data_IF_420258118619
#
_entry.id   IF_420258118619
#
_cell.length_a   1.000
_cell.length_b   1.000
_cell.length_c   1.000
_cell.angle_alpha   90.00
_cell.angle_beta   90.00
_cell.angle_gamma   90.00
#
_symmetry.space_group_name_H-M   'P 1'
#
loop_
_entity.id
_entity.type
_entity.pdbx_description
1 polymer ?
#
# COMPACT_ATOMS: atom_id res chain seq x y z
N UNK A 1 -15.41 29.43 -2.31
CA UNK A 1 -13.78 30.00 -2.23
C UNK A 1 -13.21 30.45 -0.63
N UNK A 2 -13.33 29.08 0.14
CA UNK A 2 -12.34 29.39 1.17
C UNK A 2 -12.31 28.15 1.50
N UNK A 3 -10.76 28.38 2.32
CA UNK A 3 -9.91 27.17 2.80
C UNK A 3 -9.86 26.12 2.36
N UNK A 4 -9.20 26.06 1.47
CA UNK A 4 -8.20 24.70 0.81
C UNK A 4 -6.99 24.90 1.64
N UNK A 5 -7.00 24.51 2.98
CA UNK A 5 -5.62 24.78 3.61
C UNK A 5 -5.12 23.56 3.17
N UNK A 6 -3.99 23.56 1.89
CA UNK A 6 -2.89 23.20 1.16
C UNK A 6 -1.73 22.21 2.51
N UNK A 7 -1.96 21.19 2.68
CA UNK A 7 -0.97 20.56 3.49
C UNK A 7 0.19 20.13 3.13
N UNK A 8 1.20 20.79 3.26
CA UNK A 8 2.37 20.89 2.65
C UNK A 8 3.38 20.25 3.42
N UNK A 9 3.74 19.31 2.70
CA UNK A 9 4.29 18.30 3.51
C UNK A 9 5.93 19.06 3.90
N UNK A 10 6.29 19.20 5.25
CA UNK A 10 7.92 19.85 5.14
C UNK A 10 8.39 18.94 4.36
N UNK A 11 9.35 19.51 3.57
CA UNK A 11 10.47 19.54 2.57
C UNK A 11 11.17 18.59 3.94
N UNK A 12 11.09 17.38 3.85
CA UNK A 12 12.01 16.64 5.52
C UNK A 12 13.37 16.75 4.67
N UNK A 13 14.69 16.46 4.84
CA UNK A 13 15.80 15.82 4.78
C UNK A 13 15.42 14.39 5.23
N UNK A 14 14.81 13.73 4.58
CA UNK A 14 14.80 11.99 4.40
C UNK A 14 15.96 11.72 4.14
N UNK A 15 17.50 12.42 4.77
CA UNK A 15 18.85 12.17 4.41
C UNK A 15 18.54 10.57 4.86
N UNK A 16 19.44 9.67 4.75
CA UNK A 16 19.39 8.77 4.81
C UNK A 16 19.86 7.47 5.63
N UNK A 17 19.58 8.23 7.21
CA UNK A 17 19.84 7.80 8.29
C UNK A 17 18.78 6.83 8.70
N UNK A 18 17.59 6.30 7.92
CA UNK A 18 16.49 5.56 8.52
C UNK A 18 16.62 4.35 8.07
N UNK A 19 17.39 3.80 6.63
CA UNK A 19 17.23 2.86 6.71
C UNK A 19 18.74 1.90 7.03
N UNK A 20 19.78 2.69 7.48
CA UNK A 20 21.35 1.96 7.80
C UNK A 20 20.63 1.54 8.93
N UNK A 21 20.86 2.37 10.17
CA UNK A 21 20.66 1.84 11.51
C UNK A 21 19.22 1.23 12.47
N UNK A 22 18.68 0.73 11.08
CA UNK A 22 17.45 -0.38 11.67
C UNK A 22 16.09 0.08 11.99
N UNK A 23 16.28 1.35 12.63
CA UNK A 23 14.84 1.97 12.70
C UNK A 23 13.55 2.06 12.13
N UNK A 24 12.54 2.09 12.35
CA UNK A 24 11.47 1.88 12.24
C UNK A 24 10.84 3.35 10.73
N UNK A 25 10.27 3.11 9.67
CA UNK A 25 10.41 4.08 8.48
C UNK A 25 9.17 4.94 9.23
N UNK A 26 9.27 6.01 9.15
CA UNK A 26 8.11 7.15 9.88
C UNK A 26 8.07 8.74 9.45
N UNK A 27 6.60 8.19 9.11
CA UNK A 27 6.40 9.84 8.34
C UNK A 27 6.20 11.00 9.34
N UNK A 28 6.59 12.11 9.10
CA UNK A 28 6.29 13.18 9.41
C UNK A 28 5.15 13.96 8.39
N UNK A 29 3.90 14.61 9.43
CA UNK A 29 3.00 15.39 8.73
C UNK A 29 2.84 16.70 10.26
N UNK A 30 2.65 17.78 9.71
CA UNK A 30 2.41 18.86 10.69
C UNK A 30 0.81 19.31 10.14
N UNK A 31 -0.13 19.27 11.04
CA UNK A 31 -1.34 19.83 11.09
C UNK A 31 -1.62 20.80 12.52
N UNK A 32 -1.48 22.02 11.56
CA UNK A 32 -1.47 23.08 12.65
C UNK A 32 -0.50 23.28 13.86
N UNK A 33 -0.71 23.36 14.79
CA UNK A 33 0.38 23.23 16.12
C UNK A 33 0.74 21.61 16.44
N UNK A 34 0.15 20.66 15.84
CA UNK A 34 -0.02 18.98 16.21
C UNK A 34 0.53 18.61 15.34
N UNK A 35 1.97 17.44 15.69
CA UNK A 35 2.66 17.05 14.99
C UNK A 35 2.23 15.62 14.68
N UNK A 36 1.60 15.10 13.85
CA UNK A 36 1.82 13.65 13.55
C UNK A 36 3.09 12.98 13.27
N UNK A 37 3.13 11.68 13.57
CA UNK A 37 4.33 10.38 13.30
C UNK A 37 3.60 9.29 13.01
N UNK A 38 3.95 8.70 11.65
CA UNK A 38 3.15 7.49 11.55
C UNK A 38 4.13 6.99 10.98
N UNK A 39 4.56 5.31 12.31
CA UNK A 39 5.62 4.65 12.57
C UNK A 39 5.48 3.30 11.84
N UNK A 40 5.91 3.09 10.91
CA UNK A 40 5.57 0.92 10.55
C UNK A 40 5.85 0.27 11.63
N UNK A 41 4.90 -0.11 12.32
CA UNK A 41 5.58 -1.34 13.05
C UNK A 41 5.43 -2.50 12.88
N UNK A 42 6.77 -3.37 12.99
CA UNK A 42 6.65 -4.73 12.85
C UNK A 42 5.69 -5.57 13.51
N UNK A 43 5.40 -6.38 13.11
CA UNK A 43 4.52 -7.55 13.94
C UNK A 43 2.97 -7.05 14.30
N UNK A 44 2.83 -5.98 13.96
CA UNK A 44 1.16 -5.23 14.80
C UNK A 44 0.11 -6.25 14.17
N UNK A 45 0.47 -7.04 13.13
CA UNK A 45 -0.59 -7.68 12.07
C UNK A 45 -0.50 -9.03 12.88
N UNK A 46 0.49 -8.91 13.29
CA UNK A 46 0.60 -10.38 14.17
C UNK A 46 0.18 -10.83 15.39
N UNK A 47 0.54 -9.81 16.47
CA UNK A 47 0.07 -9.58 17.55
C UNK A 47 -1.02 -8.68 17.91
N UNK A 48 -2.08 -9.17 18.33
CA UNK A 48 -2.79 -8.46 18.63
C UNK A 48 -2.93 -7.26 19.98
N UNK A 49 -2.17 -8.24 20.68
CA UNK A 49 -1.95 -7.16 22.31
C UNK A 49 -0.30 -6.33 22.07
N UNK A 50 0.19 -6.26 20.92
CA UNK A 50 1.22 -5.72 20.60
C UNK A 50 0.86 -4.02 20.07
N UNK A 51 -0.36 -4.19 19.56
CA UNK A 51 -1.42 -2.77 19.79
C UNK A 51 -1.54 -1.62 20.34
N UNK A 52 -2.20 -2.57 21.71
CA UNK A 52 -1.98 -2.32 23.28
C UNK A 52 -0.83 -2.03 23.94
N UNK A 53 0.28 -2.55 23.63
CA UNK A 53 1.15 -2.33 24.31
C UNK A 53 2.01 -1.26 23.79
N UNK A 54 2.24 -1.34 22.69
CA UNK A 54 2.41 0.53 22.16
C UNK A 54 1.61 1.72 22.03
N UNK A 55 0.57 1.41 22.51
CA UNK A 55 -0.44 2.48 21.95
C UNK A 55 -0.12 2.86 23.94
N UNK A 56 0.11 2.39 25.06
CA UNK A 56 -0.05 2.34 26.44
C UNK A 56 1.27 3.29 26.56
N UNK A 57 2.24 2.18 26.02
CA UNK A 57 4.01 3.00 25.98
C UNK A 57 3.95 3.99 25.70
N UNK A 58 3.14 4.83 24.41
CA UNK A 58 3.42 5.47 23.71
C UNK A 58 2.80 7.09 24.47
N UNK A 59 1.35 6.82 25.21
CA UNK A 59 0.30 7.39 25.68
C UNK A 59 1.02 7.77 27.11
N UNK A 60 1.87 6.73 27.81
CA UNK A 60 2.62 7.37 28.95
C UNK A 60 3.75 8.24 28.74
N UNK A 61 4.37 8.67 27.85
CA UNK A 61 5.31 9.75 27.54
C UNK A 61 4.50 11.11 27.51
N UNK A 62 5.30 12.00 28.22
CA UNK A 62 4.90 13.46 27.97
C UNK A 62 4.85 14.02 26.91
N UNK A 63 4.47 14.80 26.40
CA UNK A 63 3.96 15.27 25.02
C UNK A 63 3.60 14.30 23.73
N UNK A 64 2.77 13.28 23.99
CA UNK A 64 2.08 12.09 23.07
C UNK A 64 0.52 13.23 23.48
N UNK A 65 -0.19 13.46 23.16
CA UNK A 65 -1.48 13.58 22.83
C UNK A 65 -2.29 12.51 22.60
N UNK A 66 -1.95 11.88 22.41
CA UNK A 66 -2.83 10.67 21.75
C UNK A 66 -1.55 9.80 20.78
N UNK A 67 -1.96 8.40 20.65
CA UNK A 67 -1.85 7.67 20.38
C UNK A 67 -2.45 6.39 19.63
N UNK A 68 -2.48 5.80 18.07
CA UNK A 68 -3.53 5.06 17.41
C UNK A 68 -2.67 3.93 16.84
N UNK A 69 -3.13 2.70 17.58
CA UNK A 69 -2.47 1.44 16.23
C UNK A 69 -3.40 1.31 14.97
N UNK A 70 -2.85 0.71 13.96
CA UNK A 70 -3.85 -0.01 13.47
C UNK A 70 -2.93 -1.52 12.79
N UNK A 71 -3.38 -2.49 13.49
CA UNK A 71 -3.02 -3.75 12.87
C UNK A 71 -3.41 -4.15 11.31
N UNK A 72 -4.62 -3.55 10.72
CA UNK A 72 -4.94 -3.89 9.43
C UNK A 72 -3.20 -3.04 8.37
N UNK A 73 -3.47 -2.18 8.61
CA UNK A 73 -2.20 -1.34 8.00
C UNK A 73 -0.65 -1.52 8.27
N UNK A 74 -0.52 -2.16 9.67
CA UNK A 74 0.44 -2.62 10.34
C UNK A 74 1.74 -0.96 10.80
N UNK A 75 0.64 0.12 11.31
CA UNK A 75 1.39 1.21 11.45
C UNK A 75 0.43 1.79 13.00
N UNK A 76 1.61 2.50 13.63
CA UNK A 76 0.98 3.35 14.49
C UNK A 76 0.94 5.30 14.32
N UNK A 77 0.04 6.09 14.43
CA UNK A 77 -0.15 7.22 14.00
C UNK A 77 0.17 7.68 15.35
N UNK A 78 1.33 8.35 15.84
CA UNK A 78 1.19 9.66 17.38
C UNK A 78 0.88 10.94 17.42
N UNK A 79 0.01 11.50 17.70
CA UNK A 79 -0.03 13.01 17.90
C UNK A 79 0.93 13.61 19.10
N UNK A 80 1.39 14.61 18.84
CA UNK A 80 2.79 15.40 19.36
C UNK A 80 2.12 16.53 19.92
N UNK A 81 1.81 17.13 21.10
CA UNK A 81 1.56 18.59 20.87
C UNK A 81 2.42 19.49 21.14
N UNK A 82 3.97 19.48 21.22
CA UNK A 82 4.85 20.25 21.55
C UNK A 82 5.94 19.64 21.28
N UNK A 83 7.27 20.34 20.34
CA UNK A 83 8.21 20.49 19.93
C UNK A 83 9.26 19.87 20.47
N UNK A 84 9.19 20.07 22.07
CA UNK A 84 10.26 19.45 22.81
C UNK A 84 10.86 17.82 22.83
N UNK A 85 9.87 17.12 22.24
CA UNK A 85 10.15 15.60 22.10
C UNK A 85 10.65 15.50 20.61
N UNK A 86 12.23 14.98 20.60
CA UNK A 86 12.96 14.77 19.61
C UNK A 86 12.29 13.47 18.59
N UNK A 87 11.61 13.59 17.54
CA UNK A 87 10.88 11.83 16.60
C UNK A 87 12.35 10.89 16.82
N UNK A 88 13.47 11.28 17.36
CA UNK A 88 13.93 10.17 17.20
C UNK A 88 13.82 8.90 18.39
N UNK A 89 13.28 9.68 19.77
CA UNK A 89 13.32 8.84 20.78
C UNK A 89 12.05 8.55 20.58
N UNK A 90 10.94 8.92 19.71
CA UNK A 90 9.31 8.47 20.14
C UNK A 90 9.60 7.12 18.76
N UNK A 91 10.49 7.06 18.05
CA UNK A 91 10.66 6.18 16.94
C UNK A 91 11.99 5.18 17.61
N UNK A 92 12.72 5.06 18.06
CA UNK A 92 13.42 4.26 19.52
C UNK A 92 12.85 3.50 19.94
N UNK A 93 11.33 4.28 20.83
CA UNK A 93 10.89 3.55 21.75
C UNK A 93 9.56 2.71 21.06
N UNK A 94 9.52 2.96 20.27
CA UNK A 94 8.60 1.63 18.84
C UNK A 94 9.65 0.81 18.10
N UNK A 95 11.20 0.99 18.47
CA UNK A 95 11.45 -0.30 17.83
C UNK A 95 12.34 -1.07 18.53
N UNK A 96 12.24 -0.46 19.77
CA UNK A 96 12.27 -1.16 20.89
C UNK A 96 10.71 -2.69 21.75
N UNK A 97 9.50 -2.08 21.47
CA UNK A 97 9.10 -2.76 21.29
C UNK A 97 8.43 -3.51 19.51
N UNK A 98 9.38 -3.37 18.77
CA UNK A 98 8.98 -4.62 17.50
C UNK A 98 8.88 -5.72 17.79
N UNK A 99 8.13 -7.03 16.68
CA UNK A 99 8.59 -8.15 16.75
C UNK A 99 9.50 -8.63 16.04
N UNK A 100 10.44 -9.52 16.12
CA UNK A 100 11.39 -9.87 14.92
C UNK A 100 11.05 -10.27 13.67
N UNK A 101 11.69 -10.03 12.45
CA UNK A 101 11.43 -10.22 10.99
C UNK A 101 11.58 -12.16 10.81
N UNK A 102 10.23 -11.84 10.30
CA UNK A 102 10.41 -13.49 9.57
C UNK A 102 10.99 -13.10 7.85
N UNK A 103 10.68 -14.58 7.60
CA UNK A 103 11.27 -14.61 6.46
C UNK A 103 10.48 -14.09 5.13
N UNK A 104 10.85 -13.30 4.68
CA UNK A 104 10.05 -12.54 3.42
C UNK A 104 9.05 -11.74 3.63
N UNK A 105 9.26 -10.99 5.20
CA UNK A 105 8.51 -9.77 5.81
C UNK A 105 9.13 -8.70 5.51
N UNK A 106 8.96 -7.90 4.93
CA UNK A 106 9.41 -6.30 4.64
C UNK A 106 8.15 -5.80 5.19
N UNK A 107 9.26 -4.10 5.69
CA UNK A 107 8.39 -3.55 6.17
C UNK A 107 7.40 -2.91 5.28
N UNK A 108 6.09 -2.41 5.73
CA UNK A 108 5.25 -1.66 4.67
C UNK A 108 5.49 -0.22 4.53
N UNK A 109 6.13 -0.33 3.31
CA UNK A 109 5.80 1.15 2.59
C UNK A 109 4.77 2.30 2.78
N UNK A 110 5.00 3.47 3.23
CA UNK A 110 3.50 4.42 3.42
C UNK A 110 3.03 4.55 2.09
N UNK A 111 1.89 4.74 1.78
CA UNK A 111 1.34 5.12 0.47
C UNK A 111 1.67 6.53 0.57
N UNK A 112 2.09 7.54 1.86
CA UNK A 112 1.71 9.04 1.30
C UNK A 112 3.49 9.26 2.02
N UNK A 113 4.31 7.88 1.26
CA UNK A 113 5.74 8.33 1.29
C UNK A 113 6.42 9.22 0.14
N UNK A 114 7.33 11.06 0.04
CA UNK A 114 7.34 11.54 -0.49
C UNK A 114 8.39 10.43 -1.75
N UNK A 115 8.69 9.60 -1.74
CA UNK A 115 9.88 9.36 -2.47
C UNK A 115 9.66 9.00 -3.99
N UNK A 116 8.57 8.34 -3.56
CA UNK A 116 7.90 7.91 -4.96
C UNK A 116 7.47 8.82 -5.96
N UNK A 117 7.13 10.07 -5.47
CA UNK A 117 6.57 11.13 -5.79
C UNK A 117 7.29 11.94 -6.46
N UNK A 118 8.46 12.21 -5.77
CA UNK A 118 9.17 13.53 -6.06
C UNK A 118 10.43 12.76 -6.75
N UNK A 119 10.45 11.55 -7.23
CA UNK A 119 11.57 11.13 -8.33
C UNK A 119 10.58 10.44 -9.50
N UNK A 120 9.49 10.38 -9.79
CA UNK A 120 8.65 10.80 -10.88
C UNK A 120 8.28 11.61 -11.30
N UNK A 121 8.54 12.96 -10.63
CA UNK A 121 7.76 14.57 -10.80
C UNK A 121 9.45 14.74 -11.47
N UNK A 122 10.04 14.62 -10.43
CA UNK A 122 11.56 15.07 -11.15
C UNK A 122 12.09 14.60 -11.97
N UNK A 123 11.85 13.06 -12.69
CA UNK A 123 12.23 12.01 -14.23
C UNK A 123 11.20 13.24 -14.91
N UNK A 124 9.91 13.10 -14.69
CA UNK A 124 8.99 13.69 -15.68
C UNK A 124 9.41 15.07 -15.73
N UNK A 125 9.41 15.81 -15.17
CA UNK A 125 9.96 17.51 -15.36
C UNK A 125 11.38 17.30 -16.32
N UNK A 126 12.67 16.36 -15.34
CA UNK A 126 13.81 16.15 -16.51
C UNK A 126 14.01 16.10 -18.19
N UNK A 127 12.97 14.78 -18.33
CA UNK A 127 12.54 14.47 -19.51
C UNK A 127 12.08 15.59 -20.27
N UNK A 128 10.64 16.33 -20.44
CA UNK A 128 10.28 16.96 -20.35
C UNK A 128 11.36 18.36 -21.15
N UNK A 129 12.20 19.02 -20.04
CA UNK A 129 13.25 20.27 -19.95
C UNK A 129 13.80 19.51 -21.23
N UNK A 130 14.48 18.31 -21.31
CA UNK A 130 15.56 17.50 -22.62
C UNK A 130 14.78 17.78 -24.23
N UNK A 131 13.81 17.48 -23.76
CA UNK A 131 12.89 17.38 -24.77
C UNK A 131 12.22 18.88 -25.51
N UNK A 132 11.93 19.59 -24.56
CA UNK A 132 12.25 21.07 -24.69
C UNK A 132 13.33 21.99 -25.44
N UNK A 133 14.54 21.56 -24.35
CA UNK A 133 15.59 22.03 -25.23
C UNK A 133 16.03 21.10 -26.34
N UNK A 134 15.65 20.31 -26.50
CA UNK A 134 16.05 19.64 -28.45
C UNK A 134 15.31 20.53 -29.57
N UNK A 135 13.83 20.52 -28.88
CA UNK A 135 12.91 21.67 -29.88
C UNK A 135 13.01 22.68 -29.93
N UNK A 136 13.55 23.66 -29.22
CA UNK A 136 14.22 24.80 -29.05
C UNK A 136 15.45 24.76 -29.95
N UNK A 137 16.38 24.31 -29.93
CA UNK A 137 17.56 24.76 -30.51
C UNK A 137 16.99 23.90 -31.89
N UNK A 138 16.05 23.16 -32.31
CA UNK A 138 15.41 22.89 -33.64
C UNK A 138 14.90 24.53 -34.31
N UNK A 139 13.96 24.76 -33.79
CA UNK A 139 13.51 25.87 -33.66
C UNK A 139 14.94 27.34 -34.57
N UNK A 140 15.63 27.18 -33.65
CA UNK A 140 16.86 27.63 -33.89
C UNK A 140 17.67 28.03 -35.08
N UNK A 141 17.31 26.49 -35.72
CA UNK A 141 18.18 26.11 -36.61
C UNK A 141 18.81 24.96 -36.27
N UNK A 142 19.27 25.00 -35.03
CA UNK A 142 20.46 24.47 -35.26
C UNK A 142 20.34 22.65 -35.32
N UNK A 143 20.58 22.15 -36.30
CA UNK A 143 20.71 20.40 -36.72
C UNK A 143 21.65 19.97 -35.79
N UNK A 144 21.24 18.48 -35.22
CA UNK A 144 22.06 17.62 -34.79
C UNK A 144 22.21 17.53 -33.19
N UNK A 145 23.21 16.91 -32.69
CA UNK A 145 23.18 16.50 -30.85
C UNK A 145 23.87 17.77 -30.47
N UNK A 146 23.76 17.79 -29.55
CA UNK A 146 24.04 19.30 -28.59
C UNK A 146 25.74 19.14 -28.27
N UNK A 147 26.21 18.00 -28.29
CA UNK A 147 27.41 17.52 -28.14
C UNK A 147 28.02 16.69 -29.31
N UNK A 148 28.79 17.00 -30.20
CA UNK A 148 29.30 16.35 -31.01
C UNK A 148 30.12 14.95 -30.52
N UNK A 149 29.71 13.86 -30.96
CA UNK A 149 30.35 12.45 -30.71
C UNK A 149 29.53 11.36 -30.22
N UNK A 150 29.91 10.16 -30.71
CA UNK A 150 28.42 9.06 -30.02
C UNK A 150 28.92 9.02 -28.71
N UNK A 151 29.56 9.28 -27.48
CA UNK A 151 29.90 9.23 -26.19
C UNK A 151 29.11 9.43 -25.43
N UNK A 152 28.09 10.02 -25.53
CA UNK A 152 26.38 10.65 -24.84
C UNK A 152 25.52 9.30 -25.29
N UNK A 153 25.57 8.76 -26.24
CA UNK A 153 24.47 7.49 -26.92
C UNK A 153 25.17 6.35 -26.41
N UNK A 154 26.30 6.15 -26.07
CA UNK A 154 27.27 5.39 -25.57
C UNK A 154 27.05 5.19 -24.26
N UNK A 155 26.96 6.36 -23.56
CA UNK A 155 26.79 6.36 -22.01
C UNK A 155 25.54 5.81 -21.60
N UNK A 156 24.50 6.54 -22.35
CA UNK A 156 22.96 6.45 -22.33
C UNK A 156 22.59 4.77 -22.68
N UNK A 157 23.33 4.18 -23.45
CA UNK A 157 23.12 3.23 -24.14
C UNK A 157 23.39 1.93 -22.95
N UNK A 158 24.69 2.26 -22.26
CA UNK A 158 25.03 1.59 -21.22
C UNK A 158 24.11 0.91 -19.98
N UNK A 159 24.18 2.56 -19.78
CA UNK A 159 22.82 2.87 -18.95
C UNK A 159 21.73 2.41 -18.40
N UNK A 160 21.05 2.02 -20.14
CA UNK A 160 19.64 1.23 -20.15
C UNK A 160 20.21 -0.15 -20.50
N UNK A 161 21.64 -0.63 -20.70
CA UNK A 161 22.23 -2.19 -20.95
C UNK A 161 21.95 -2.22 -19.10
N UNK A 162 22.45 -1.96 -18.14
CA UNK A 162 22.59 -1.96 -16.75
C UNK A 162 20.98 -2.02 -16.56
N UNK A 163 20.38 -1.22 -16.78
CA UNK A 163 19.12 -1.06 -15.68
C UNK A 163 18.34 -2.02 -16.30
N UNK A 164 18.52 -3.05 -17.18
CA UNK A 164 18.18 -3.89 -17.69
C UNK A 164 18.00 -5.70 -17.02
N UNK A 165 18.92 -5.63 -16.20
CA UNK A 165 19.68 -6.77 -15.78
C UNK A 165 19.73 -6.66 -14.10
N UNK A 166 18.71 -7.49 -13.58
CA UNK A 166 18.18 -7.60 -12.35
C UNK A 166 19.22 -7.50 -11.15
N UNK A 167 20.09 -8.23 -11.11
CA UNK A 167 21.47 -8.67 -10.50
C UNK A 167 22.06 -7.79 -10.24
N UNK A 168 22.66 -6.58 -11.40
CA UNK A 168 22.95 -5.61 -11.64
C UNK A 168 22.60 -4.54 -10.88
N UNK A 169 20.54 -4.30 -10.78
CA UNK A 169 19.87 -3.43 -10.00
C UNK A 169 20.18 -3.89 -8.81
N UNK A 170 20.10 -4.77 -8.48
CA UNK A 170 19.87 -5.31 -7.09
C UNK A 170 20.72 -5.17 -6.32
N UNK A 171 22.21 -5.42 -6.80
CA UNK A 171 23.96 -5.05 -6.15
C UNK A 171 24.10 -3.69 -6.02
N UNK A 172 23.62 -2.90 -6.78
CA UNK A 172 23.90 -1.26 -6.52
C UNK A 172 22.59 -0.73 -5.71
N UNK A 173 21.67 -1.11 -5.38
CA UNK A 173 20.80 -1.11 -4.55
C UNK A 173 21.25 -1.63 -2.90
N UNK A 174 21.80 -2.73 -2.93
CA UNK A 174 22.51 -2.88 -1.79
C UNK A 174 23.96 -1.92 -1.39
N UNK A 175 24.42 -1.27 -2.61
CA UNK A 175 25.85 -0.60 -2.06
C UNK A 175 25.44 0.78 -1.89
N UNK A 176 24.14 1.38 -2.57
CA UNK A 176 24.33 2.87 -2.28
C UNK A 176 22.72 3.31 -2.03
N UNK A 177 22.17 2.73 -1.52
CA UNK A 177 20.51 2.11 -1.24
C UNK A 177 20.06 2.58 -2.59
N UNK A 178 18.34 1.64 -2.66
CA UNK A 178 17.82 1.85 -3.27
C UNK A 178 17.18 3.46 -3.99
N UNK A 179 17.13 4.07 -2.99
CA UNK A 179 16.53 5.76 -3.30
C UNK A 179 17.65 6.81 -4.16
N UNK A 180 19.41 6.55 -3.60
CA UNK A 180 20.05 6.77 -4.32
C UNK A 180 20.32 6.55 -5.52
N UNK A 181 20.28 5.11 -5.99
CA UNK A 181 20.93 4.28 -6.93
C UNK A 181 19.96 4.80 -7.88
N UNK A 182 18.62 4.64 -7.88
CA UNK A 182 17.66 4.66 -8.51
C UNK A 182 17.43 6.05 -9.52
N UNK A 183 18.13 7.17 -8.42
CA UNK A 183 17.95 8.79 -9.07
C UNK A 183 19.15 9.09 -9.25
N UNK A 184 20.48 8.40 -9.20
CA UNK A 184 21.80 8.77 -9.88
C UNK A 184 21.37 8.05 -11.28
N UNK A 185 21.22 7.23 -11.86
CA UNK A 185 21.10 6.44 -12.70
C UNK A 185 20.08 7.05 -14.11
N UNK A 186 18.98 7.52 -13.20
CA UNK A 186 17.75 8.16 -14.27
C UNK A 186 18.14 9.45 -14.30
N UNK A 187 18.89 10.46 -12.98
CA UNK A 187 19.58 11.80 -14.00
C UNK A 187 20.51 11.73 -15.03
N UNK A 188 21.67 10.77 -14.44
CA UNK A 188 22.56 10.65 -15.74
C UNK A 188 21.78 9.61 -16.93
N UNK A 189 21.00 9.25 -17.06
CA UNK A 189 20.37 8.54 -18.25
C UNK A 189 19.61 9.85 -19.15
N UNK A 190 18.77 11.00 -18.40
CA UNK A 190 18.26 11.67 -18.91
C UNK A 190 18.89 12.80 -19.74
N UNK A 191 20.16 13.15 -18.84
CA UNK A 191 21.75 13.75 -19.35
C UNK A 191 21.95 13.48 -20.71
N UNK A 192 22.42 12.29 -20.64
CA UNK A 192 22.74 11.21 -21.42
C UNK A 192 22.23 11.38 -22.65
N UNK A 193 21.25 11.27 -22.74
CA UNK A 193 19.88 11.44 -24.00
C UNK A 193 19.80 12.76 -24.45
N UNK A 194 19.69 13.28 -23.63
CA UNK A 194 20.13 14.90 -24.00
C UNK A 194 21.29 15.20 -24.65
N UNK A 195 21.56 15.07 -24.27
CA UNK A 195 23.28 15.44 -24.64
C UNK A 195 23.56 14.40 -26.45
N UNK A 196 22.73 13.06 -26.45
CA UNK A 196 22.98 12.94 -27.42
C UNK A 196 21.87 12.82 -28.96
N UNK A 197 20.85 13.92 -28.40
CA UNK A 197 19.72 13.98 -29.14
C UNK A 197 18.85 13.50 -29.69
N UNK A 198 18.41 12.61 -28.27
CA UNK A 198 17.71 11.62 -28.47
C UNK A 198 16.43 12.20 -28.11
N UNK A 199 15.35 12.35 -28.69
CA UNK A 199 14.06 12.66 -28.48
C UNK A 199 13.09 11.37 -28.14
N UNK A 200 13.21 10.29 -28.42
CA UNK A 200 12.58 9.41 -28.32
C UNK A 200 13.14 8.59 -27.15
N UNK A 201 13.87 8.65 -26.37
CA UNK A 201 14.38 8.01 -25.23
C UNK A 201 14.06 9.03 -24.52
N UNK A 202 14.38 9.85 -24.46
CA UNK A 202 13.70 11.11 -23.55
C UNK A 202 11.98 11.29 -23.13
N UNK A 203 11.16 10.82 -23.97
CA UNK A 203 10.04 10.69 -24.22
C UNK A 203 9.52 9.03 -23.66
N UNK A 204 10.03 8.14 -24.08
CA UNK A 204 10.20 6.68 -23.11
C UNK A 204 10.36 7.31 -21.68
N UNK A 205 11.32 7.56 -21.52
CA UNK A 205 11.69 8.13 -19.66
C UNK A 205 10.13 8.85 -19.14
N UNK A 206 10.40 9.68 -20.15
CA UNK A 206 9.21 10.78 -19.66
C UNK A 206 8.11 10.18 -19.19
N UNK A 207 7.67 9.28 -20.08
CA UNK A 207 5.60 8.90 -20.41
C UNK A 207 6.39 7.80 -18.99
N UNK A 208 7.51 6.80 -18.95
CA UNK A 208 7.62 6.11 -17.63
C UNK A 208 6.93 6.55 -16.63
N UNK A 209 8.01 7.80 -16.26
CA UNK A 209 8.13 8.35 -15.13
C UNK A 209 6.35 9.04 -14.84
N UNK A 210 5.88 9.56 -15.78
CA UNK A 210 4.62 10.55 -15.73
C UNK A 210 3.39 9.10 -15.59
N UNK A 211 3.68 7.77 -15.85
CA UNK A 211 2.34 7.24 -15.32
C UNK A 211 2.51 6.55 -13.91
N UNK A 212 4.02 6.37 -13.44
CA UNK A 212 4.22 6.50 -11.84
C UNK A 212 3.69 7.27 -11.15
N UNK A 213 4.19 8.64 -11.62
CA UNK A 213 3.69 9.84 -11.04
C UNK A 213 1.66 10.12 -10.56
N UNK A 214 1.19 9.94 -11.68
CA UNK A 214 -0.12 9.36 -11.45
C UNK A 214 -0.91 8.42 -10.62
N UNK A 215 0.06 7.27 -10.71
CA UNK A 215 0.33 6.19 -10.01
C UNK A 215 0.45 6.58 -8.19
N UNK A 216 1.46 6.79 -8.04
CA UNK A 216 1.51 7.51 -6.82
C UNK A 216 0.61 8.73 -6.18
N UNK A 217 0.07 9.80 -6.88
CA UNK A 217 -0.77 10.72 -6.88
C UNK A 217 -2.08 10.10 -6.47
N UNK A 218 -2.57 9.21 -7.22
CA UNK A 218 -4.10 8.64 -7.21
C UNK A 218 -3.94 7.40 -5.47
N UNK A 219 -2.63 7.41 -5.29
CA UNK A 219 -2.81 6.16 -4.16
C UNK A 219 -2.21 6.97 -3.52
N UNK A 220 -2.31 8.22 -3.20
CA UNK A 220 -1.78 9.46 -2.12
C UNK A 220 -3.20 9.64 -1.92
N UNK A 221 -4.14 10.75 -2.51
CA UNK A 221 -5.75 10.85 -3.00
C UNK A 221 -6.41 9.96 -2.17
N UNK A 222 -6.39 8.88 -2.68
CA UNK A 222 -7.11 7.47 -2.47
C UNK A 222 -7.07 6.93 -0.84
N UNK A 223 -5.28 6.78 -0.36
CA UNK A 223 -5.20 6.92 1.25
C UNK A 223 -5.54 7.88 1.74
N UNK A 224 -5.79 9.20 1.97
CA UNK A 224 -5.98 10.81 2.29
C UNK A 224 -7.35 10.27 2.95
N UNK A 225 -8.40 10.22 1.38
CA UNK A 225 -9.81 9.93 1.77
C UNK A 225 -10.51 8.37 2.69
N UNK A 226 -9.41 7.46 2.62
CA UNK A 226 -9.44 6.94 3.57
C UNK A 226 -8.79 6.94 4.85
N UNK A 227 -8.26 7.97 5.21
CA UNK A 227 -7.82 8.12 6.88
C UNK A 227 -8.89 9.22 7.17
N UNK A 228 -9.77 10.29 6.56
CA UNK A 228 -10.70 10.74 7.19
C UNK A 228 -11.52 10.48 7.20
N UNK A 229 -12.22 9.27 6.50
CA UNK A 229 -13.14 7.87 6.83
C UNK A 229 -12.81 7.17 8.12
N UNK A 230 -11.75 7.43 8.52
CA UNK A 230 -11.45 6.54 9.50
C UNK A 230 -11.10 7.41 10.89
N UNK A 231 -10.88 8.31 10.97
CA UNK A 231 -10.65 9.71 11.97
C UNK A 231 -12.07 10.12 12.94
N UNK A 232 -13.20 9.33 12.00
CA UNK A 232 -14.79 9.27 12.55
C UNK A 232 -15.18 8.27 13.34
N UNK A 233 -14.00 6.87 13.07
CA UNK A 233 -14.77 5.70 13.48
C UNK A 233 -13.50 5.30 14.82
N UNK A 234 -12.96 6.14 15.14
CA UNK A 234 -11.83 5.66 15.97
C UNK A 234 -10.98 4.05 15.65
N UNK A 235 -10.50 3.92 16.63
CA UNK A 235 -9.38 2.76 16.35
C UNK A 235 -9.59 1.91 17.48
N UNK A 236 -10.14 0.48 17.39
CA UNK A 236 -10.73 -0.55 18.38
C UNK A 236 -9.72 -1.02 18.77
N UNK A 237 -9.06 -0.85 20.05
CA UNK A 237 -7.87 -1.05 21.21
C UNK A 237 -8.59 -2.60 21.40
N UNK A 238 -8.23 -3.72 21.64
CA UNK A 238 -8.30 -4.90 22.82
C UNK A 238 -8.11 -4.25 24.34
N UNK A 239 -9.23 -4.48 25.09
CA UNK A 239 -9.28 -4.59 26.49
C UNK A 239 -9.78 -2.81 26.97
N UNK A 240 -10.38 -2.59 25.64
CA UNK A 240 -11.20 -1.30 25.81
C UNK A 240 -12.45 -2.24 25.77
N UNK A 241 -13.75 -1.45 26.95
CA UNK A 241 -15.24 -1.76 26.52
C UNK A 241 -16.01 -0.39 26.15
N UNK A 242 -16.39 -0.49 25.30
CA UNK A 242 -17.16 0.55 24.25
C UNK A 242 -18.77 -0.11 24.63
N UNK A 243 -19.42 0.83 24.36
CA UNK A 243 -20.90 0.70 23.93
C UNK A 243 -21.30 0.88 22.68
N UNK A 244 -21.86 -0.24 22.10
CA UNK A 244 -22.63 -0.24 20.67
C UNK A 244 -23.67 -0.52 21.09
N UNK A 245 -24.90 0.28 19.68
CA UNK A 245 -26.01 0.56 19.61
C UNK A 245 -26.37 -0.66 18.73
N UNK A 246 -27.81 -0.84 18.64
CA UNK A 246 -28.28 -1.32 18.03
C UNK A 246 -28.14 -1.34 16.18
N UNK A 247 -27.84 -2.39 15.83
CA UNK A 247 -27.22 -2.58 14.37
C UNK A 247 -25.97 -1.85 13.75
N UNK A 248 -24.96 -1.87 14.84
CA UNK A 248 -23.30 -1.09 14.81
C UNK A 248 -22.72 -2.63 15.07
N UNK A 249 -21.81 -2.84 13.88
CA UNK A 249 -20.63 -4.02 14.11
C UNK A 249 -20.14 -4.05 15.23
N UNK A 250 -19.53 -4.64 15.36
CA UNK A 250 -18.00 -5.57 16.70
C UNK A 250 -17.22 -5.15 15.87
N UNK A 251 -15.99 -4.08 16.58
CA UNK A 251 -14.88 -4.33 15.56
C UNK A 251 -14.25 -5.15 15.65
N UNK A 252 -14.14 -5.84 16.68
CA UNK A 252 -13.16 -6.58 17.31
C UNK A 252 -13.95 -8.13 17.80
N UNK A 253 -13.28 -9.10 18.31
CA UNK A 253 -14.18 -9.93 18.57
C UNK A 253 -14.27 -9.36 19.93
N UNK A 254 -14.96 -9.41 20.77
CA UNK A 254 -15.61 -8.61 22.06
C UNK A 254 -16.62 -9.86 22.74
N UNK A 255 -16.10 -9.80 24.27
CA UNK A 255 -17.24 -10.24 25.15
C UNK A 255 -18.56 -8.94 26.04
N UNK A 256 -19.58 -9.73 25.77
CA UNK A 256 -20.25 -9.06 26.61
C UNK A 256 -20.07 -8.61 27.79
N UNK A 257 -20.37 -7.49 28.10
CA UNK A 257 -20.34 -7.01 29.77
C UNK A 257 -21.96 -7.04 30.36
N UNK A 258 -22.48 -5.70 29.44
CA UNK A 258 -23.88 -5.95 29.78
C UNK A 258 -24.87 -5.77 28.29
N UNK A 259 -26.06 -6.29 28.33
CA UNK A 259 -27.18 -5.99 27.16
C UNK A 259 -27.73 -7.43 26.88
N UNK A 260 -28.48 -7.39 26.35
CA UNK A 260 -29.44 -8.62 25.68
C UNK A 260 -29.74 -8.55 24.68
N UNK A 261 -29.98 -9.69 23.52
CA UNK A 261 -30.52 -9.52 22.17
C UNK A 261 -29.95 -10.45 21.34
N UNK A 262 -29.89 -10.34 19.65
CA UNK A 262 -29.24 -10.99 18.71
C UNK A 262 -27.71 -10.47 18.08
N UNK A 263 -27.19 -11.43 17.50
CA UNK A 263 -26.35 -10.96 16.56
C UNK A 263 -26.62 -11.29 15.20
N UNK A 264 -25.73 -11.70 13.75
CA UNK A 264 -26.11 -11.93 13.05
C UNK A 264 -24.71 -13.24 12.61
N UNK A 265 -24.50 -14.61 12.83
CA UNK A 265 -23.24 -15.04 12.81
C UNK A 265 -22.88 -14.94 11.15
N UNK A 266 -21.58 -16.20 11.07
CA UNK A 266 -21.20 -15.89 10.16
C UNK A 266 -21.63 -16.19 9.10
N UNK A 267 -22.11 -17.45 8.89
CA UNK A 267 -23.69 -17.71 8.20
C UNK A 267 -24.78 -17.03 8.15
N UNK A 268 -24.68 -15.56 8.31
CA UNK A 268 -25.99 -15.09 8.74
C UNK A 268 -27.16 -15.22 9.67
N UNK A 269 -27.28 -15.97 10.42
CA UNK A 269 -28.51 -16.77 10.93
C UNK A 269 -28.25 -15.91 12.39
N UNK A 270 -29.50 -15.67 13.08
CA UNK A 270 -29.48 -15.04 14.62
C UNK A 270 -28.82 -15.84 15.40
N UNK A 271 -27.81 -15.23 16.43
CA UNK A 271 -27.14 -16.21 17.49
C UNK A 271 -27.67 -15.33 18.83
N UNK A 272 -28.31 -16.10 19.54
CA UNK A 272 -28.91 -15.12 20.84
C UNK A 272 -27.33 -14.42 22.01
N UNK A 273 -27.56 -13.05 22.25
CA UNK A 273 -26.43 -12.64 22.66
C UNK A 273 -26.90 -12.56 24.77
N UNK A 274 -26.00 -12.45 25.31
CA UNK A 274 -26.36 -12.56 26.67
C UNK A 274 -24.80 -12.27 27.38
N UNK A 275 -24.53 -11.45 28.45
CA UNK A 275 -23.83 -11.12 29.06
C UNK A 275 -22.91 -12.47 29.50
N UNK A 276 -21.90 -12.18 29.54
CA UNK A 276 -20.51 -13.52 29.10
C UNK A 276 -19.98 -13.91 27.77
N UNK A 277 -21.12 -14.07 26.85
CA UNK A 277 -21.01 -14.49 25.69
C UNK A 277 -20.20 -13.60 24.69
N UNK A 278 -18.95 -14.39 23.74
CA UNK A 278 -18.20 -13.77 22.85
C UNK A 278 -18.57 -13.72 21.60
N UNK A 279 -18.71 -12.34 21.42
CA UNK A 279 -19.16 -11.68 19.55
C UNK A 279 -17.95 -11.98 18.51
N UNK A 280 -18.13 -12.53 17.73
CA UNK A 280 -16.77 -12.47 16.60
C UNK A 280 -17.00 -11.29 15.80
N UNK A 281 -15.77 -10.34 15.71
CA UNK A 281 -15.66 -9.30 14.71
C UNK A 281 -16.64 -9.26 13.51
N UNK A 282 -16.99 -7.63 13.25
CA UNK A 282 -18.11 -8.02 12.32
C UNK A 282 -19.05 -8.31 12.08
N UNK A 283 -19.66 -8.99 12.97
CA UNK A 283 -21.20 -9.63 13.38
C UNK A 283 -21.96 -7.81 14.11
N UNK A 284 -22.82 -8.21 13.29
CA UNK A 284 -23.92 -6.82 13.12
C UNK A 284 -24.67 -7.44 14.90
N UNK A 285 -24.82 -6.19 15.98
CA UNK A 285 -25.63 -6.58 16.71
C UNK A 285 -27.22 -5.83 16.38
N UNK A 286 -28.52 -6.64 17.12
CA UNK A 286 -29.77 -6.08 17.14
C UNK A 286 -30.39 -6.28 18.54
N UNK A 287 -31.13 -5.90 18.67
CA UNK A 287 -31.48 -5.34 20.17
C UNK A 287 -30.42 -3.87 20.77
N UNK A 288 -30.54 -4.24 22.17
CA UNK A 288 -29.34 -3.47 22.78
C UNK A 288 -29.78 -2.23 23.96
N UNK A 289 -29.01 -1.33 23.81
CA UNK A 289 -27.28 -1.09 23.74
C UNK A 289 -26.85 -2.40 24.35
N UNK A 290 -25.29 -2.09 24.01
CA UNK A 290 -24.27 -3.58 24.38
C UNK A 290 -23.52 -2.71 24.97
N UNK A 291 -23.19 -3.35 26.07
CA UNK A 291 -21.90 -2.68 26.96
C UNK A 291 -20.81 -4.40 26.53
N UNK A 292 -19.51 -4.00 25.37
CA UNK A 292 -18.72 -4.76 25.53
C UNK A 292 -17.69 -4.77 25.43
N UNK A 293 -16.85 -5.81 26.05
CA UNK A 293 -14.78 -5.56 26.44
C UNK A 293 -14.24 -6.08 25.23
N UNK A 294 -13.75 -5.22 24.36
CA UNK A 294 -12.98 -6.08 22.73
C UNK A 294 -11.44 -6.71 23.49
N UNK A 295 -11.64 -8.33 23.00
CA UNK A 295 -10.93 -9.42 23.02
C UNK A 295 -9.75 -8.64 22.46
N UNK A 296 -8.80 -9.91 22.77
CA UNK A 296 -6.79 -9.93 21.17
C UNK A 296 -7.61 -11.18 20.92
N UNK A 297 -7.63 -11.17 19.81
CA UNK A 297 -7.68 -12.64 18.97
C UNK A 297 -5.77 -13.40 19.02
N UNK A 298 -6.35 -14.36 18.65
CA UNK A 298 -4.77 -15.34 18.51
C UNK A 298 -4.17 -14.93 17.88
N UNK A 299 -2.60 -14.80 18.38
CA UNK A 299 -1.32 -14.01 17.43
C UNK A 299 -1.21 -15.16 16.14
N UNK A 300 -1.48 -14.02 15.00
CA UNK A 300 -1.48 -14.95 13.48
C UNK A 300 0.05 -14.76 13.22
N UNK A 301 0.25 -16.36 13.21
CA UNK A 301 1.95 -16.46 12.65
C UNK A 301 1.73 -16.88 11.14
N UNK A 302 2.49 -16.11 10.50
CA UNK A 302 1.90 -16.13 9.09
C UNK A 302 2.98 -17.53 8.68
N UNK A 303 2.80 -18.52 8.06
CA UNK A 303 3.53 -19.39 7.77
C UNK A 303 3.85 -19.06 6.33
N UNK A 304 5.52 -19.85 6.33
CA UNK A 304 6.18 -19.36 4.98
C UNK A 304 5.46 -19.75 4.13
N UNK A 305 5.42 -19.83 2.60
CA UNK A 305 4.84 -20.32 1.81
C UNK A 305 5.04 -21.70 1.69
N UNK A 306 4.68 -22.98 1.54
CA UNK A 306 5.22 -24.02 1.18
C UNK A 306 6.22 -24.42 0.44
N UNK A 307 5.66 -23.67 -1.02
CA UNK A 307 6.01 -23.96 -2.14
C UNK A 307 6.35 -22.63 -3.21
N UNK A 308 7.39 -22.55 -3.69
CA UNK A 308 7.97 -21.62 -4.56
C UNK A 308 6.85 -20.94 -5.41
N UNK A 309 6.92 -19.76 -5.60
CA UNK A 309 5.87 -19.24 -6.47
C UNK A 309 6.57 -19.67 -7.79
N UNK A 310 5.04 -19.92 -8.09
CA UNK A 310 5.96 -20.66 -9.83
C UNK A 310 6.16 -19.21 -10.82
N UNK A 311 7.55 -19.28 -11.57
CA UNK A 311 7.87 -18.23 -12.08
C UNK A 311 6.77 -18.00 -13.20
N UNK A 312 6.23 -16.44 -13.77
CA UNK A 312 5.72 -16.56 -14.64
C UNK A 312 6.78 -16.54 -15.88
N UNK A 313 5.86 -16.43 -17.26
CA UNK A 313 6.62 -16.47 -18.71
C UNK A 313 7.23 -15.35 -18.74
N UNK A 314 7.16 -14.20 -17.96
CA UNK A 314 8.29 -13.10 -18.04
C UNK A 314 9.22 -13.69 -17.09
N UNK A 315 9.26 -14.16 -16.10
CA UNK A 315 10.17 -14.78 -14.94
C UNK A 315 11.10 -15.35 -15.68
N UNK A 316 10.81 -16.42 -16.64
CA UNK A 316 11.46 -17.23 -17.54
C UNK A 316 12.22 -16.57 -18.55
N UNK A 317 11.53 -15.51 -19.30
CA UNK A 317 12.22 -14.97 -20.26
C UNK A 317 13.52 -14.00 -20.01
N UNK A 318 13.30 -13.45 -18.70
CA UNK A 318 14.63 -12.62 -18.50
C UNK A 318 15.25 -13.48 -17.48
N UNK A 319 15.37 -14.99 -16.93
CA UNK A 319 16.14 -15.31 -16.46
C UNK A 319 16.76 -15.79 -18.14
N UNK A 320 16.58 -16.09 -18.52
CA UNK A 320 16.73 -17.01 -20.23
C UNK A 320 17.57 -15.71 -20.90
N UNK A 321 17.10 -14.55 -21.14
CA UNK A 321 17.48 -13.38 -22.43
C UNK A 321 18.80 -13.11 -21.39
N UNK A 322 19.10 -12.41 -20.31
CA UNK A 322 19.93 -12.06 -19.40
C UNK A 322 21.30 -12.73 -19.85
N UNK A 323 21.68 -13.84 -19.59
CA UNK A 323 22.86 -14.67 -20.00
C UNK A 323 23.25 -14.70 -21.57
N UNK A 324 22.01 -15.02 -22.06
CA UNK A 324 21.78 -15.35 -23.29
C UNK A 324 22.09 -14.02 -24.68
N UNK A 325 22.39 -12.84 -24.04
CA UNK A 325 22.75 -11.48 -24.37
C UNK A 325 23.75 -11.27 -24.40
N UNK A 326 24.63 -11.44 -22.91
CA UNK A 326 25.97 -11.58 -22.89
C UNK A 326 26.40 -12.43 -23.98
N UNK A 327 25.98 -13.72 -23.91
CA UNK A 327 26.41 -14.39 -24.97
C UNK A 327 26.91 -14.40 -26.59
N UNK A 328 25.80 -13.86 -26.83
CA UNK A 328 25.59 -13.23 -27.96
C UNK A 328 26.60 -11.97 -28.18
N UNK A 329 26.74 -11.14 -27.38
CA UNK A 329 27.44 -9.80 -27.38
C UNK A 329 28.85 -10.51 -27.48
N UNK A 330 29.26 -11.63 -26.24
CA UNK A 330 30.77 -12.23 -26.34
C UNK A 330 31.17 -12.69 -27.92
N UNK A 331 30.23 -13.60 -28.35
CA UNK A 331 30.57 -14.07 -29.61
C UNK A 331 30.43 -13.07 -30.72
N UNK A 332 29.45 -12.20 -30.70
CA UNK A 332 29.66 -10.87 -31.47
C UNK A 332 31.34 -10.12 -31.04
N UNK A 333 31.79 -9.71 -30.20
CA UNK A 333 33.02 -9.50 -30.06
C UNK A 333 34.27 -10.37 -30.22
N UNK A 334 33.89 -11.68 -30.42
CA UNK A 334 35.10 -12.58 -30.69
C UNK A 334 35.10 -12.56 -32.53
N UNK A 335 33.71 -12.81 -32.78
CA UNK A 335 33.81 -12.74 -34.60
C UNK A 335 34.51 -11.33 -35.07
N UNK A 336 33.78 -10.08 -34.69
CA UNK A 336 33.92 -8.84 -34.98
C UNK A 336 35.13 -8.36 -34.44
N UNK A 337 35.58 -8.76 -33.87
CA UNK A 337 36.56 -8.00 -33.07
C UNK A 337 36.08 -5.98 -32.84
N UNK A 338 35.00 -5.75 -33.00
CA UNK A 338 34.28 -4.40 -32.91
C UNK A 338 33.45 -3.83 -32.10
N UNK A 339 34.14 -3.48 -30.82
CA UNK A 339 33.66 -2.80 -29.49
C UNK A 339 31.64 -1.90 -30.06
N UNK A 340 31.72 -1.59 -31.40
CA UNK A 340 30.92 -1.00 -31.51
C UNK A 340 29.78 -1.38 -31.74
N UNK A 341 30.04 -3.13 -32.46
CA UNK A 341 28.92 -3.68 -33.30
C UNK A 341 29.09 -4.70 -31.80
N UNK A 342 29.23 -4.81 -30.70
CA UNK A 342 29.49 -5.60 -29.43
C UNK A 342 28.41 -5.10 -28.63
N UNK A 343 28.52 -3.78 -28.38
CA UNK A 343 27.72 -2.37 -27.82
C UNK A 343 25.78 -2.61 -28.33
N UNK A 344 26.17 -2.60 -29.82
CA UNK A 344 25.06 -2.55 -30.61
C UNK A 344 23.99 -4.06 -30.41
N UNK A 345 24.81 -5.15 -30.51
CA UNK A 345 24.47 -6.17 -30.10
C UNK A 345 23.33 -6.60 -28.71
N UNK A 346 24.63 -5.65 -27.30
CA UNK A 346 23.91 -5.88 -26.40
C UNK A 346 22.74 -5.10 -26.34
N UNK A 347 22.55 -3.61 -27.05
CA UNK A 347 21.33 -2.86 -26.99
C UNK A 347 20.32 -3.61 -27.66
N UNK A 348 20.24 -4.35 -28.68
CA UNK A 348 19.34 -5.13 -29.23
C UNK A 348 18.93 -6.36 -28.51
N UNK A 349 19.28 -7.19 -27.82
CA UNK A 349 19.20 -8.11 -27.12
C UNK A 349 18.94 -8.39 -25.95
N UNK A 350 19.03 -7.06 -25.28
CA UNK A 350 18.77 -6.86 -23.80
C UNK A 350 17.18 -7.21 -23.25
N UNK A 351 16.91 -7.42 -22.07
CA UNK A 351 15.45 -7.63 -21.50
C UNK A 351 15.07 -6.16 -21.25
N UNK A 352 15.92 -5.03 -21.36
CA UNK A 352 15.12 -3.87 -21.10
C UNK A 352 13.28 -3.33 -21.25
N UNK A 353 13.58 -3.57 -22.98
CA UNK A 353 11.99 -3.32 -23.30
C UNK A 353 10.91 -4.51 -22.64
N UNK A 354 10.88 -5.55 -22.16
CA UNK A 354 9.98 -6.27 -21.49
C UNK A 354 10.03 -5.84 -20.15
N UNK A 355 11.00 -5.70 -19.45
CA UNK A 355 10.94 -5.01 -18.23
C UNK A 355 10.28 -3.79 -17.86
N UNK A 356 10.04 -2.48 -18.76
CA UNK A 356 9.89 -1.24 -18.97
C UNK A 356 8.11 -1.76 -19.15
N UNK A 357 8.00 -2.83 -20.08
CA UNK A 357 6.36 -3.04 -20.35
C UNK A 357 5.48 -4.30 -19.33
N UNK A 358 6.43 -4.40 -18.58
CA UNK A 358 6.04 -5.30 -17.15
C UNK A 358 5.53 -4.54 -16.02
N UNK A 359 6.54 -3.24 -16.20
CA UNK A 359 6.46 -2.06 -14.86
C UNK A 359 5.45 -1.47 -15.35
N UNK A 360 5.30 -0.52 -16.77
CA UNK A 360 3.97 0.25 -16.83
C UNK A 360 3.06 -1.01 -16.70
N UNK A 361 2.71 -2.16 -17.30
CA UNK A 361 1.98 -2.64 -17.27
C UNK A 361 1.05 -3.02 -15.42
N UNK A 362 2.13 -3.32 -14.41
CA UNK A 362 1.75 -2.89 -13.17
C UNK A 362 1.30 -1.73 -12.49
N UNK A 363 1.99 -0.82 -13.08
CA UNK A 363 1.44 0.39 -12.89
C UNK A 363 0.18 1.01 -13.26
N UNK A 364 -0.69 0.56 -14.17
CA UNK A 364 -1.50 0.78 -15.03
C UNK A 364 -2.79 0.16 -14.13
N UNK A 365 -2.26 -1.39 -14.05
CA UNK A 365 -3.50 -2.36 -12.98
C UNK A 365 -3.25 -2.30 -11.58
N UNK A 366 -2.58 -1.33 -11.43
CA UNK A 366 -2.60 -0.51 -9.93
C UNK A 366 -3.78 1.01 -9.99
N UNK A 367 -3.36 1.52 -10.92
CA UNK A 367 -3.91 2.83 -11.20
C UNK A 367 -5.44 2.63 -11.48
N UNK A 368 -5.75 1.49 -12.15
CA UNK A 368 -7.45 1.13 -12.15
C UNK A 368 -7.99 0.77 -11.04
N UNK A 369 -7.11 0.00 -9.78
CA UNK A 369 -7.75 -0.56 -8.83
C UNK A 369 -7.93 0.57 -8.04
N UNK A 370 -7.07 1.78 -7.96
CA UNK A 370 -7.33 2.62 -7.37
C UNK A 370 -8.24 3.24 -7.88
N UNK A 371 -8.70 3.68 -8.96
CA UNK A 371 -9.57 4.30 -9.64
C UNK A 371 -11.50 3.59 -9.12
N UNK A 372 -10.67 2.43 -8.72
CA UNK A 372 -12.27 1.32 -8.69
C UNK A 372 -12.06 1.77 -7.11
N UNK A 373 -11.52 2.95 -6.23
CA UNK A 373 -11.88 2.83 -4.84
C UNK A 373 -11.45 1.58 -4.10
N UNK A 374 -9.96 1.05 -4.62
CA UNK A 374 -9.63 -0.26 -3.78
C UNK A 374 -8.13 0.15 -3.69
N UNK A 375 -7.40 0.09 -2.18
CA UNK A 375 -6.25 0.54 -2.00
C UNK A 375 -5.56 -0.44 -1.39
N UNK A 376 -4.58 -0.52 -2.07
CA UNK A 376 -3.77 -1.84 -1.97
C UNK A 376 -2.82 -1.78 -0.38
N UNK A 377 -2.92 -2.18 0.61
CA UNK A 377 -2.45 -1.82 1.94
C UNK A 377 -1.70 -3.09 1.90
N UNK A 378 0.17 -3.24 2.16
CA UNK A 378 0.27 -4.31 2.86
C UNK A 378 1.81 -4.20 2.93
N UNK A 379 2.48 -5.09 3.65
CA UNK A 379 3.93 -5.59 3.66
C UNK A 379 5.05 -5.78 2.98
N UNK A 380 4.23 -6.05 1.72
CA UNK A 380 4.76 -6.36 0.88
C UNK A 380 5.13 -5.66 -0.90
N UNK A 381 5.81 -4.61 -0.60
CA UNK A 381 5.98 -3.68 -1.60
C UNK A 381 6.11 -3.78 -3.07
N UNK A 382 6.62 -5.46 -3.60
CA UNK A 382 6.55 -5.67 -4.95
C UNK A 382 5.31 -6.88 -4.95
N UNK A 383 4.45 -6.32 -4.49
CA UNK A 383 3.17 -7.42 -4.63
C UNK A 383 2.24 -6.70 -5.72
N UNK A 384 2.60 -7.60 -7.12
CA UNK A 384 1.95 -7.48 -8.39
C UNK A 384 0.80 -7.69 -8.15
N UNK A 385 -0.63 -6.53 -8.50
CA UNK A 385 -1.78 -6.91 -8.36
C UNK A 385 -1.96 -8.03 -9.89
N UNK A 386 -2.65 -9.30 -9.41
CA UNK A 386 -2.46 -10.32 -10.55
C UNK A 386 -4.16 -10.97 -10.12
N UNK A 387 -4.58 -11.41 -10.85
CA UNK A 387 -6.04 -12.23 -11.02
C UNK A 387 -5.58 -13.36 -10.11
N UNK A 388 -6.41 -13.60 -9.52
CA UNK A 388 -6.04 -15.08 -8.27
C UNK A 388 -6.77 -15.77 -9.28
N UNK A 389 -6.41 -16.90 -9.07
CA UNK A 389 -6.67 -18.32 -9.37
C UNK A 389 -7.63 -18.35 -8.64
N UNK A 390 -8.04 -18.53 -6.95
CA UNK A 390 -8.62 -19.24 -6.19
C UNK A 390 -9.62 -17.32 -5.31
N UNK A 391 -10.39 -17.46 -5.08
CA UNK A 391 -10.83 -16.38 -4.15
C UNK A 391 -11.68 -17.37 -2.90
N UNK A 392 -11.48 -17.46 -1.94
CA UNK A 392 -12.05 -17.74 -0.85
C UNK A 392 -12.77 -16.28 -0.07
N UNK A 393 -14.23 -16.68 0.38
CA UNK A 393 -14.88 -15.60 0.71
C UNK A 393 -15.09 -16.66 2.25
N UNK A 394 -14.98 -15.52 3.22
CA UNK A 394 -14.72 -16.40 4.63
C UNK A 394 -16.24 -16.94 4.95
N UNK A 395 -17.49 -16.44 4.91
CA UNK A 395 -18.71 -16.00 4.60
C UNK A 395 -19.23 -15.32 4.29
N UNK A 396 -20.83 -15.88 3.97
CA UNK A 396 -22.22 -15.26 2.81
C UNK A 396 -22.32 -14.21 3.44
N UNK A 397 -22.22 -13.05 4.62
CA UNK A 397 -22.17 -12.12 4.98
C UNK A 397 -21.17 -10.77 4.21
N UNK A 398 -20.07 -11.56 3.65
CA UNK A 398 -19.07 -10.85 2.73
C UNK A 398 -19.87 -10.52 1.39
N UNK A 399 -21.25 -11.22 1.14
CA UNK A 399 -21.64 -10.58 -0.55
C UNK A 399 -23.03 -10.08 -0.13
N UNK A 400 -23.49 -10.12 1.11
CA UNK A 400 -25.53 -10.30 1.86
C UNK A 400 -24.65 -8.57 2.56
N UNK A 401 -25.99 -7.54 2.76
CA UNK A 401 -25.89 -6.65 3.24
C UNK A 401 -26.78 -7.40 4.55
N UNK A 402 -27.78 -8.17 4.51
CA UNK A 402 -28.64 -8.38 5.44
C UNK A 402 -29.29 -9.56 5.17
N UNK A 403 -31.03 -9.46 5.96
CA UNK A 403 -31.56 -10.61 5.93
C UNK A 403 -33.00 -10.03 5.02
N UNK A 404 -33.19 -10.65 3.67
CA UNK A 404 -34.92 -10.76 3.31
C UNK A 404 -35.93 -11.54 3.57
N UNK A 405 -37.17 -11.23 3.52
CA UNK A 405 -38.13 -12.21 4.09
C UNK A 405 -38.46 -12.65 2.28
N UNK A 406 -37.85 -13.91 2.16
CA UNK A 406 -38.67 -14.82 0.94
C UNK A 406 -40.26 -15.00 0.62
N UNK A 407 -40.74 -15.09 1.45
CA UNK A 407 -42.27 -15.70 1.65
C UNK A 407 -43.21 -15.57 2.91
N UNK A 408 -44.09 -15.20 3.20
CA UNK A 408 -45.14 -15.59 3.75
C UNK A 408 -46.07 -16.62 3.43
N UNK A 409 -46.11 -17.77 4.12
CA UNK A 409 -47.14 -18.92 3.90
C UNK A 409 -48.12 -19.09 5.43
N UNK A 410 -49.48 -18.20 4.94
CA UNK A 410 -50.77 -18.73 5.90
C UNK A 410 -50.92 -20.11 5.69
N UNK A 411 -51.61 -20.37 7.02
CA UNK A 411 -51.93 -21.96 7.24
C UNK A 411 -52.95 -22.26 6.75
N UNK A 412 -53.93 -21.28 6.57
CA UNK A 412 -55.36 -21.58 6.32
C UNK A 412 -55.34 -20.19 5.28
N UNK A 413 -56.40 -20.50 4.02
CA UNK A 413 -57.17 -19.23 3.28
C UNK A 413 -57.47 -17.89 3.69
N UNK A 414 -58.15 -17.62 4.78
CA UNK A 414 -58.72 -17.03 5.50
C UNK A 414 -58.00 -15.56 6.54
N UNK A 415 -56.66 -16.11 6.46
CA UNK A 415 -55.78 -15.47 7.15
C UNK A 415 -54.33 -14.52 6.20
N UNK A 416 -54.33 -13.17 6.80
CA UNK A 416 -54.31 -12.67 6.10
C UNK A 416 -52.87 -12.46 5.89
N UNK A 417 -51.62 -12.56 5.04
CA UNK A 417 -50.28 -12.92 5.25
C UNK A 417 -49.32 -11.21 5.58
N UNK A 418 -50.37 -10.24 5.13
CA UNK A 418 -49.57 -9.02 5.45
C UNK A 418 -49.98 -8.85 7.33
N UNK A 419 -50.94 -9.53 7.90
CA UNK A 419 -51.60 -9.13 9.51
C UNK A 419 -50.59 -10.15 10.11
N UNK A 420 -49.76 -11.79 9.44
CA UNK A 420 -49.25 -12.33 10.23
C UNK A 420 -47.84 -11.70 10.00
N UNK A 421 -47.41 -11.25 8.36
CA UNK A 421 -45.73 -10.28 8.96
C UNK A 421 -45.74 -9.36 9.93
N UNK A 422 -46.92 -8.71 9.97
CA UNK A 422 -46.67 -7.26 10.97
C UNK A 422 -47.01 -8.11 12.22
N UNK A 423 -47.60 -9.15 12.76
CA UNK A 423 -47.46 -10.00 14.34
C UNK A 423 -46.23 -10.40 14.20
N UNK A 424 -45.65 -11.28 13.57
CA UNK A 424 -44.29 -11.50 13.50
C UNK A 424 -43.34 -11.03 13.57
N UNK A 425 -43.03 -9.76 13.01
CA UNK A 425 -41.83 -8.91 13.07
C UNK A 425 -42.37 -7.74 14.30
N UNK A 426 -43.36 -7.20 14.79
CA UNK A 426 -43.33 -6.85 16.16
C UNK A 426 -42.77 -7.51 17.12
N UNK A 427 -43.27 -9.23 17.09
CA UNK A 427 -42.67 -9.82 18.09
C UNK A 427 -41.34 -10.19 18.14
N UNK A 428 -40.63 -9.84 16.91
CA UNK A 428 -39.36 -10.25 16.62
C UNK A 428 -38.14 -8.75 16.91
N UNK A 429 -39.13 -7.74 16.76
CA UNK A 429 -38.89 -6.41 16.95
C UNK A 429 -38.45 -6.54 18.69
N UNK A 430 -39.24 -6.77 19.70
CA UNK A 430 -39.50 -6.86 20.54
C UNK A 430 -38.70 -7.88 21.33
N UNK A 431 -38.17 -8.69 20.51
CA UNK A 431 -37.18 -9.90 21.09
C UNK A 431 -35.43 -9.15 20.48
N UNK A 432 -35.74 -7.97 20.29
CA UNK A 432 -34.58 -8.04 19.68
C UNK A 432 -33.50 -8.71 18.47
N UNK A 433 -34.49 -9.21 17.59
CA UNK A 433 -34.15 -10.28 16.30
C UNK A 433 -33.92 -9.37 15.38
N UNK A 434 -33.13 -9.28 14.07
CA UNK A 434 -32.78 -8.74 13.25
C UNK A 434 -33.93 -9.01 11.99
N UNK A 435 -34.54 -10.07 12.53
CA UNK A 435 -36.14 -10.26 11.58
C UNK A 435 -37.51 -8.90 12.32
N UNK A 436 -36.78 -7.92 13.10
CA UNK A 436 -37.91 -6.91 13.62
C UNK A 436 -38.08 -5.94 12.40
N UNK A 437 -36.92 -5.92 11.46
CA UNK A 437 -37.44 -4.87 10.68
C UNK A 437 -37.54 -5.36 9.55
N UNK A 438 -37.99 -6.56 9.23
CA UNK A 438 -38.40 -6.97 7.85
C UNK A 438 -39.37 -7.75 8.05
#
# INVERSE_FOLDING_TARGET
>A
MRAVQTLEPEATDADGWDQELGFPPALRERRGQTRRVRIAVRGLDRDPDLARRVVEHLERRPGVQRATASALTGRVLVEIADDAMAFADVVADVADLELPALPGEDRPTHPLEPGPLVRSATRTVGAALGIGLLAGRRLVGAQGPPVGGTRPAAVAGMIGILQGFPSVRSGLRGLLGPDVADLAFTAASIVSLTLAGSPLGLALTGLEAFRLFTEARARRETWRGYEERREHTGSPQPGTVTLLEAGERTPLAARVVEGTGTAAGPDGLPVPVTPGVVVTAGMPLHGGPFLLELQSGPPFMPKPRSGLVADSVYDRYVRAVGPLSLAYAAATALITRSLARTFAALLLVNPRTAVLGAEAANAGASARVLRSGVTVVGTRPERHVRLPNVLLLDAPRVLTDGLELAAVLPLTESADAAEIRARAAAVAAAAGSPWGSI
#
